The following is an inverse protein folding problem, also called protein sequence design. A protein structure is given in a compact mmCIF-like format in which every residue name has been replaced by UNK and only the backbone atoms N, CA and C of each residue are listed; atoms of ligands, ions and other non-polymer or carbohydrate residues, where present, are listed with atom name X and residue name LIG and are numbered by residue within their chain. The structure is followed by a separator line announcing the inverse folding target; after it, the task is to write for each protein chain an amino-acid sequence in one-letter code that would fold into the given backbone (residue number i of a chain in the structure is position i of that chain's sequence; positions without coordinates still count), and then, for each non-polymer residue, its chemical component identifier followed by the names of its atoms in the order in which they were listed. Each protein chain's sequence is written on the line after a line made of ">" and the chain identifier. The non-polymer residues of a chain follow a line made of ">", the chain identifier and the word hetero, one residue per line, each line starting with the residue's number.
data_IF_443692289816
#
_entry.id   IF_443692289816
#
_cell.length_a   1.000
_cell.length_b   1.000
_cell.length_c   1.000
_cell.angle_alpha   90.00
_cell.angle_beta   90.00
_cell.angle_gamma   90.00
#
_symmetry.space_group_name_H-M   'P 1'
#
loop_
_entity.id
_entity.type
_entity.pdbx_description
1 polymer ?
#
# COMPACT_ATOMS: atom_id res chain seq x y z
N UNK A 1 23.12 37.36 -30.00
CA UNK A 1 23.71 37.98 -29.07
C UNK A 1 22.41 37.88 -28.00
N UNK A 2 23.23 38.48 -26.65
CA UNK A 2 21.83 38.34 -25.30
C UNK A 2 20.91 39.56 -25.84
N UNK A 3 19.88 39.73 -24.60
CA UNK A 3 19.76 39.05 -23.28
C UNK A 3 18.31 38.60 -23.18
N UNK A 4 18.06 37.72 -22.01
CA UNK A 4 16.55 37.54 -21.42
C UNK A 4 16.43 37.98 -20.29
N UNK A 5 15.55 38.28 -19.86
CA UNK A 5 14.42 39.29 -18.63
C UNK A 5 14.45 38.41 -17.53
N UNK A 6 14.74 39.23 -16.34
CA UNK A 6 15.07 37.96 -15.47
C UNK A 6 13.67 38.07 -14.20
N UNK A 7 12.87 37.39 -13.18
CA UNK A 7 11.86 37.67 -12.56
C UNK A 7 12.24 38.31 -11.62
N UNK A 8 11.19 38.80 -10.76
CA UNK A 8 11.46 40.00 -9.15
C UNK A 8 11.06 39.03 -7.96
N UNK A 9 12.74 39.42 -7.33
CA UNK A 9 12.23 39.80 -5.94
C UNK A 9 11.73 38.31 -4.80
N UNK A 10 12.53 38.33 -3.81
CA UNK A 10 11.65 37.64 -2.42
C UNK A 10 11.52 38.76 -1.35
N UNK A 11 10.51 38.22 -0.48
CA UNK A 11 10.42 39.08 0.35
C UNK A 11 9.78 38.20 1.52
N UNK A 12 10.24 38.38 3.09
CA UNK A 12 10.70 39.01 3.69
C UNK A 12 10.67 38.59 5.06
N UNK A 13 10.79 37.61 5.81
CA UNK A 13 10.64 37.01 6.95
C UNK A 13 9.32 37.51 7.92
N UNK A 14 9.39 36.73 9.12
CA UNK A 14 9.47 36.74 10.65
C UNK A 14 8.77 36.50 11.31
N UNK A 15 8.97 36.84 12.57
CA UNK A 15 8.37 36.45 13.96
C UNK A 15 7.58 35.24 15.00
N UNK A 16 8.67 34.62 15.70
CA UNK A 16 8.01 33.69 16.62
C UNK A 16 8.87 33.53 17.84
N UNK A 17 8.48 33.39 19.36
CA UNK A 17 7.45 33.36 19.69
C UNK A 17 7.40 34.20 20.92
N UNK A 18 6.70 34.30 21.88
CA UNK A 18 7.32 34.17 23.20
C UNK A 18 7.13 32.92 24.31
N UNK A 19 7.54 32.78 25.60
CA UNK A 19 7.98 31.71 26.38
C UNK A 19 6.43 32.18 27.59
N UNK A 20 6.02 31.07 28.29
CA UNK A 20 5.87 31.58 29.33
C UNK A 20 5.99 29.80 30.71
N UNK A 21 6.32 30.54 31.67
CA UNK A 21 7.19 29.45 32.76
C UNK A 21 7.06 30.25 33.57
N UNK A 22 7.49 29.96 35.31
CA UNK A 22 6.86 28.43 36.06
C UNK A 22 5.95 29.30 36.97
N UNK A 23 6.02 28.04 38.12
CA UNK A 23 6.11 28.45 39.77
C UNK A 23 4.94 27.76 40.38
N UNK A 24 5.54 27.08 41.08
CA UNK A 24 5.25 27.05 42.77
C UNK A 24 4.26 26.21 43.22
N UNK A 25 3.40 25.06 43.73
CA UNK A 25 4.47 24.74 45.18
C UNK A 25 3.53 25.26 46.11
N UNK A 26 3.39 24.41 47.40
CA UNK A 26 2.44 24.62 48.79
C UNK A 26 1.78 23.40 49.32
N UNK A 27 2.12 22.87 50.78
CA UNK A 27 2.57 21.59 51.47
C UNK A 27 1.71 22.06 52.58
N UNK A 28 0.78 20.81 52.62
CA UNK A 28 0.31 20.55 54.48
C UNK A 28 0.41 18.82 54.89
N UNK A 29 0.40 18.76 56.05
CA UNK A 29 0.35 17.66 56.78
C UNK A 29 0.45 17.98 58.22
N UNK A 30 0.18 17.31 59.55
CA UNK A 30 -0.03 16.39 59.78
C UNK A 30 -2.02 16.36 59.94
N UNK A 31 -2.46 15.56 61.05
CA UNK A 31 -2.21 14.61 62.28
C UNK A 31 -2.87 13.20 62.14
N UNK A 32 -2.60 12.48 62.70
CA UNK A 32 -3.30 11.79 63.91
C UNK A 32 -3.09 10.03 63.93
N UNK A 33 -2.61 9.37 65.33
CA UNK A 33 -2.15 8.00 65.70
C UNK A 33 -3.19 7.89 66.31
N UNK A 34 -3.51 6.69 66.98
CA UNK A 34 -3.56 5.72 68.01
C UNK A 34 -2.90 4.78 68.01
N UNK A 35 -2.98 3.72 68.87
CA UNK A 35 -1.72 2.78 68.65
C UNK A 35 -2.50 0.92 69.01
N UNK A 36 -1.76 -0.14 69.34
CA UNK A 36 -1.95 -1.56 69.05
C UNK A 36 -2.77 -2.62 69.32
N UNK A 37 -2.83 -3.03 68.66
CA UNK A 37 -2.97 -5.02 69.01
C UNK A 37 -2.48 -5.73 67.63
N UNK A 38 -2.04 -7.27 68.69
CA UNK A 38 -1.43 -7.95 68.61
C UNK A 38 -1.73 -8.61 66.99
N UNK A 39 -1.21 -9.37 66.08
CA UNK A 39 -1.38 -10.32 64.82
C UNK A 39 -1.55 -11.90 65.20
N UNK A 40 -2.24 -12.68 64.50
CA UNK A 40 -1.16 -13.56 63.96
C UNK A 40 -1.75 -14.04 62.44
N UNK A 41 -1.04 -15.10 62.09
CA UNK A 41 -1.21 -15.73 60.61
C UNK A 41 -0.73 -15.22 59.80
N UNK A 42 -0.05 -15.93 59.04
CA UNK A 42 0.63 -15.54 57.83
C UNK A 42 -0.47 -15.86 56.39
N UNK A 43 -0.49 -15.17 55.77
CA UNK A 43 -1.09 -15.58 54.07
C UNK A 43 0.16 -15.47 53.08
N UNK A 44 -0.13 -16.52 51.97
CA UNK A 44 0.51 -16.43 51.10
C UNK A 44 0.62 -15.34 50.31
N UNK A 45 1.69 -14.37 49.83
CA UNK A 45 1.62 -13.40 48.50
C UNK A 45 0.95 -13.57 47.54
N UNK A 46 -0.62 -13.60 47.17
CA UNK A 46 -0.94 -13.49 45.98
C UNK A 46 -0.26 -12.06 45.26
N UNK A 47 0.61 -12.50 44.59
CA UNK A 47 1.41 -11.65 43.49
C UNK A 47 0.46 -11.13 42.92
N UNK A 48 -0.32 -9.91 42.33
CA UNK A 48 -0.84 -9.71 41.02
C UNK A 48 -0.41 -9.26 40.26
N UNK A 49 -0.20 -10.92 39.15
CA UNK A 49 0.49 -10.72 37.71
C UNK A 49 -0.22 -9.88 36.95
N UNK A 50 0.64 -8.97 36.86
CA UNK A 50 -0.14 -7.54 35.76
C UNK A 50 -0.28 -8.59 34.65
N UNK A 51 -1.01 -8.42 34.14
CA UNK A 51 -0.99 -9.02 32.99
C UNK A 51 -0.20 -8.79 31.45
N UNK A 52 0.76 -9.55 31.55
CA UNK A 52 1.97 -9.47 30.27
C UNK A 52 0.98 -9.19 29.13
N UNK A 53 1.72 -7.69 28.24
CA UNK A 53 1.31 -7.11 27.20
C UNK A 53 1.62 -8.80 26.14
N UNK A 54 0.07 -8.71 25.75
CA UNK A 54 0.01 -9.68 24.53
C UNK A 54 0.58 -9.50 23.59
N UNK A 55 1.81 -10.05 23.54
CA UNK A 55 2.96 -9.88 22.46
C UNK A 55 2.03 -11.01 21.21
N UNK A 56 2.46 -9.75 19.90
CA UNK A 56 1.47 -10.64 19.25
C UNK A 56 2.27 -11.87 18.61
N UNK A 57 1.55 -12.89 18.60
CA UNK A 57 2.28 -13.94 18.64
C UNK A 57 3.28 -14.08 17.30
N UNK A 58 4.52 -14.16 17.23
CA UNK A 58 5.46 -14.45 16.30
C UNK A 58 4.81 -16.15 15.64
N UNK A 59 3.88 -16.56 15.46
CA UNK A 59 3.52 -17.41 14.84
C UNK A 59 4.58 -18.12 13.67
N UNK A 60 5.20 -18.80 14.11
CA UNK A 60 6.54 -19.42 12.42
C UNK A 60 5.90 -19.16 11.25
N UNK A 61 5.98 -17.97 10.58
CA UNK A 61 5.16 -18.30 9.23
C UNK A 61 5.98 -19.11 8.26
N UNK A 62 5.11 -19.91 8.30
CA UNK A 62 5.01 -20.70 7.04
C UNK A 62 5.67 -19.79 5.58
N UNK A 63 6.17 -20.10 4.75
CA UNK A 63 7.11 -19.10 3.64
C UNK A 63 5.68 -18.66 2.97
N UNK A 64 3.85 -18.93 2.70
CA UNK A 64 3.30 -18.68 1.93
C UNK A 64 2.61 -17.65 2.82
N UNK A 65 2.71 -17.68 4.40
CA UNK A 65 2.47 -16.40 5.28
C UNK A 65 2.77 -15.61 5.31
N UNK A 66 4.32 -15.59 5.35
CA UNK A 66 5.35 -14.55 5.05
C UNK A 66 5.31 -13.59 3.68
N UNK A 67 4.99 -14.58 2.87
CA UNK A 67 5.11 -13.89 1.30
C UNK A 67 3.08 -13.14 1.48
N UNK A 68 2.37 -13.68 1.98
CA UNK A 68 1.32 -13.07 2.32
C UNK A 68 1.34 -11.43 3.18
N UNK A 69 2.00 -11.72 3.94
CA UNK A 69 2.44 -10.66 5.36
C UNK A 69 3.13 -9.49 4.20
N UNK A 70 4.16 -9.78 3.77
CA UNK A 70 4.93 -8.75 2.69
C UNK A 70 3.88 -8.34 1.93
N UNK A 71 3.07 -9.15 1.13
CA UNK A 71 2.18 -8.58 0.01
C UNK A 71 1.42 -7.69 0.51
N UNK A 72 0.53 -7.75 1.78
CA UNK A 72 -0.28 -6.99 2.26
C UNK A 72 0.71 -5.71 2.71
N UNK A 73 1.90 -5.93 3.04
CA UNK A 73 2.52 -4.69 3.65
C UNK A 73 3.17 -3.48 2.31
N UNK A 74 3.07 -4.00 1.11
CA UNK A 74 4.08 -4.04 0.07
C UNK A 74 2.42 -2.78 -0.72
N UNK A 75 1.35 -3.80 -1.13
CA UNK A 75 -0.01 -2.78 -1.18
C UNK A 75 -0.38 -2.23 -0.46
N UNK A 76 -0.33 -1.80 1.27
CA UNK A 76 -0.07 -0.85 2.06
C UNK A 76 0.34 0.20 1.56
N UNK A 77 1.73 0.20 1.23
CA UNK A 77 2.87 0.93 0.89
C UNK A 77 2.33 1.97 -0.39
N UNK A 78 1.96 1.06 -0.80
CA UNK A 78 1.68 1.32 -2.55
C UNK A 78 0.04 2.40 -2.69
N UNK A 79 -0.46 2.29 -1.69
CA UNK A 79 -1.95 2.79 -1.59
C UNK A 79 -1.54 3.89 -0.68
N UNK A 80 -0.83 4.11 0.14
CA UNK A 80 -0.08 5.68 0.81
C UNK A 80 1.11 6.29 -0.50
N UNK A 81 0.73 5.84 -1.38
CA UNK A 81 1.98 6.10 -2.94
C UNK A 81 3.57 6.32 -2.47
N UNK A 82 4.06 5.07 -1.40
CA UNK A 82 5.58 5.27 -0.65
C UNK A 82 5.79 4.17 -1.58
N UNK A 83 6.17 4.33 -3.07
CA UNK A 83 6.93 3.37 -4.05
C UNK A 83 7.62 2.73 -3.84
N UNK A 84 8.61 3.67 -3.17
CA UNK A 84 10.02 3.35 -2.56
C UNK A 84 9.97 2.14 -1.74
N UNK A 85 9.28 2.41 -0.48
CA UNK A 85 9.14 1.13 0.51
C UNK A 85 8.39 0.28 -0.24
N UNK A 86 7.37 0.08 -1.12
CA UNK A 86 6.10 -0.81 -1.80
C UNK A 86 7.43 -1.49 -2.64
N UNK A 87 8.44 -0.88 -3.31
CA UNK A 87 9.33 -1.60 -4.24
C UNK A 87 9.64 -2.51 -3.06
N UNK A 88 10.57 -2.19 -2.30
CA UNK A 88 11.66 -2.66 -1.37
C UNK A 88 11.22 -3.89 -0.57
N UNK A 89 10.06 -3.81 -0.73
CA UNK A 89 9.33 -4.99 0.07
C UNK A 89 8.51 -6.13 -0.86
N UNK A 90 8.30 -5.57 -1.69
CA UNK A 90 8.10 -6.58 -2.91
C UNK A 90 8.82 -7.26 -3.77
N UNK A 91 9.92 -6.86 -3.85
CA UNK A 91 11.83 -6.93 -4.34
C UNK A 91 12.29 -8.31 -3.33
N UNK A 92 11.80 -7.77 -2.19
CA UNK A 92 12.24 -9.10 -0.40
C UNK A 92 11.71 -10.08 -0.76
N UNK A 93 10.32 -9.84 -1.12
CA UNK A 93 9.56 -11.07 -1.72
C UNK A 93 9.55 -11.67 -2.78
N UNK A 94 9.82 -11.33 -3.90
CA UNK A 94 10.13 -12.04 -5.08
C UNK A 94 11.52 -12.78 -4.89
N UNK A 95 12.27 -12.29 -3.79
CA UNK A 95 13.33 -13.08 -3.10
C UNK A 95 13.05 -14.33 -2.59
N UNK A 96 12.04 -14.88 -1.79
CA UNK A 96 11.27 -15.76 -0.84
C UNK A 96 11.04 -16.81 -2.20
N UNK A 97 11.45 -17.93 -1.50
CA UNK A 97 11.12 -19.26 -2.36
C UNK A 97 9.64 -18.81 -2.83
N UNK A 98 8.67 -18.92 -3.68
CA UNK A 98 7.38 -19.34 -4.57
C UNK A 98 6.87 -17.38 -4.73
N UNK A 99 7.96 -16.47 -4.53
CA UNK A 99 7.55 -15.29 -4.67
C UNK A 99 6.86 -15.14 -5.93
N UNK A 100 8.45 -15.36 -6.55
CA UNK A 100 8.40 -15.15 -8.06
C UNK A 100 7.64 -15.78 -8.77
N UNK A 101 7.01 -16.67 -8.39
CA UNK A 101 5.90 -17.71 -9.04
C UNK A 101 3.88 -17.23 -8.51
N UNK A 102 4.20 -16.12 -7.38
CA UNK A 102 2.61 -15.62 -6.83
C UNK A 102 2.45 -14.52 -7.94
N UNK A 103 1.44 -14.98 -8.87
CA UNK A 103 1.03 -14.08 -9.47
C UNK A 103 0.50 -12.86 -8.57
N UNK A 104 0.43 -12.74 -7.72
CA UNK A 104 -0.51 -11.15 -7.00
C UNK A 104 1.15 -10.65 -6.41
N UNK A 105 1.77 -10.77 -5.74
CA UNK A 105 3.37 -10.51 -5.91
C UNK A 105 3.45 -9.65 -7.14
N UNK A 106 3.87 -10.36 -8.03
CA UNK A 106 4.10 -9.76 -9.65
C UNK A 106 3.38 -8.89 -10.03
N UNK A 107 1.81 -8.85 -9.48
CA UNK A 107 0.84 -7.81 -10.21
C UNK A 107 1.28 -6.66 -9.41
N UNK A 108 1.27 -6.68 -7.62
CA UNK A 108 1.42 -5.65 -6.92
C UNK A 108 2.80 -4.84 -7.47
N UNK A 109 3.27 -5.73 -8.12
CA UNK A 109 5.27 -5.02 -8.11
C UNK A 109 4.82 -4.49 -9.82
N UNK A 110 4.13 -4.64 -10.31
CA UNK A 110 3.88 -4.41 -11.90
C UNK A 110 3.03 -2.78 -12.17
N UNK A 111 2.08 -2.92 -10.30
CA UNK A 111 1.64 -1.73 -10.33
C UNK A 111 2.52 -0.66 -9.40
N UNK A 112 3.56 -1.07 -9.34
CA UNK A 112 4.24 -0.15 -8.35
C UNK A 112 5.53 0.40 -9.53
N UNK A 113 6.29 -0.31 -10.07
CA UNK A 113 7.02 -0.24 -11.37
C UNK A 113 5.61 1.15 -12.58
N UNK A 114 4.37 1.07 -13.05
CA UNK A 114 4.24 1.83 -13.74
C UNK A 114 3.60 2.80 -13.07
N UNK A 115 2.87 2.95 -11.70
CA UNK A 115 2.74 4.03 -11.50
C UNK A 115 3.72 5.12 -10.37
N UNK A 116 4.96 4.30 -10.29
CA UNK A 116 6.08 4.73 -9.27
C UNK A 116 6.95 5.60 -10.27
N UNK A 117 7.17 4.91 -10.87
CA UNK A 117 8.63 5.05 -11.84
C UNK A 117 7.97 5.16 -13.35
N UNK A 118 6.90 4.85 -13.92
CA UNK A 118 6.82 4.59 -15.27
C UNK A 118 7.23 3.92 -16.03
N UNK A 119 7.69 2.83 -15.45
CA UNK A 119 8.54 1.85 -16.15
C UNK A 119 7.01 0.81 -16.96
N UNK A 120 6.45 1.24 -17.33
CA UNK A 120 5.50 -0.02 -18.39
C UNK A 120 5.78 -0.80 -18.79
N UNK A 121 7.13 -1.19 -19.95
CA UNK A 121 7.64 -2.20 -20.15
C UNK A 121 8.40 -3.40 -19.20
N UNK A 122 8.79 -3.08 -17.89
CA UNK A 122 9.23 -4.09 -17.01
C UNK A 122 7.37 -4.01 -16.30
N UNK A 123 6.38 -3.28 -16.16
CA UNK A 123 4.88 -3.60 -15.75
C UNK A 123 4.78 -4.81 -16.41
N UNK A 124 4.72 -4.89 -17.55
CA UNK A 124 3.74 -5.83 -18.93
C UNK A 124 4.76 -7.21 -18.62
N UNK A 125 5.97 -6.82 -18.73
CA UNK A 125 7.06 -8.07 -18.33
C UNK A 125 6.79 -9.12 -17.25
N UNK A 126 6.03 -8.13 -15.93
CA UNK A 126 5.89 -8.85 -14.85
C UNK A 126 4.56 -9.26 -15.25
N UNK A 127 3.50 -8.46 -15.26
CA UNK A 127 2.15 -8.90 -15.29
C UNK A 127 2.15 -10.30 -16.50
N UNK A 128 2.67 -10.41 -17.51
CA UNK A 128 2.83 -11.55 -18.25
C UNK A 128 3.04 -12.69 -17.42
N UNK A 129 4.46 -13.04 -16.57
CA UNK A 129 4.40 -14.04 -15.45
C UNK A 129 3.19 -13.79 -14.62
N UNK A 130 3.01 -13.23 -14.59
CA UNK A 130 1.69 -13.14 -13.33
C UNK A 130 0.69 -14.07 -14.15
N UNK A 131 0.31 -13.53 -15.34
CA UNK A 131 -0.69 -14.25 -16.23
C UNK A 131 -0.23 -16.38 -16.44
N UNK A 132 1.05 -15.75 -16.67
CA UNK A 132 1.64 -17.64 -16.99
C UNK A 132 1.09 -18.66 -15.72
N UNK A 133 1.30 -17.84 -14.12
CA UNK A 133 1.48 -18.40 -13.14
C UNK A 133 -0.35 -18.39 -12.80
N UNK A 134 -1.30 -17.34 -13.52
CA UNK A 134 -2.37 -17.59 -13.17
C UNK A 134 -3.32 -16.90 -13.89
N UNK A 135 -3.95 -17.75 -15.00
CA UNK A 135 -4.16 -17.10 -16.29
C UNK A 135 -5.58 -16.38 -16.54
N UNK A 136 -5.99 -16.28 -15.54
CA UNK A 136 -7.70 -16.13 -15.44
C UNK A 136 -7.57 -15.14 -13.87
N UNK A 137 -6.61 -14.51 -13.76
CA UNK A 137 -6.14 -13.55 -12.11
C UNK A 137 -7.02 -12.42 -13.02
N UNK A 138 -8.22 -11.79 -12.51
CA UNK A 138 -9.05 -10.36 -13.15
C UNK A 138 -8.08 -9.14 -13.24
N UNK A 139 -7.24 -8.96 -12.32
CA UNK A 139 -6.64 -7.73 -11.56
C UNK A 139 -5.29 -7.63 -12.66
N UNK A 140 -4.79 -8.71 -12.87
CA UNK A 140 -3.70 -9.13 -14.18
C UNK A 140 -4.22 -8.62 -15.05
N UNK A 141 -5.22 -9.26 -15.40
CA UNK A 141 -5.91 -9.09 -16.91
C UNK A 141 -6.11 -7.53 -17.25
N UNK A 142 -7.01 -7.01 -16.00
CA UNK A 142 -7.35 -5.64 -15.48
C UNK A 142 -6.40 -4.77 -16.28
N UNK A 143 -5.25 -4.98 -15.31
CA UNK A 143 -3.87 -3.98 -15.17
C UNK A 143 -3.12 -4.03 -16.18
N UNK A 144 -2.66 -5.34 -17.34
CA UNK A 144 -2.23 -5.40 -18.85
C UNK A 144 -3.60 -4.67 -19.80
N UNK A 145 -4.02 -5.07 -19.49
CA UNK A 145 -5.64 -4.11 -20.63
C UNK A 145 -5.22 -2.79 -20.60
N UNK A 146 -5.19 -2.22 -19.09
CA UNK A 146 -5.38 -1.29 -19.11
C UNK A 146 -3.78 -0.29 -19.58
N UNK A 147 -2.76 -0.89 -19.60
CA UNK A 147 -1.51 -0.76 -20.53
C UNK A 147 -1.66 -0.58 -21.64
N UNK A 148 -2.06 -1.87 -22.25
CA UNK A 148 -2.01 -1.60 -23.96
C UNK A 148 -3.29 -1.00 -24.57
N UNK A 149 -4.53 -0.09 -23.78
CA UNK A 149 -5.26 1.05 -23.90
C UNK A 149 -4.18 2.01 -24.16
N UNK A 150 -3.44 2.63 -22.24
CA UNK A 150 -3.19 3.98 -22.25
C UNK A 150 -1.95 3.89 -22.64
N UNK A 151 -1.38 3.08 -22.41
CA UNK A 151 0.55 3.09 -23.57
C UNK A 151 0.45 2.24 -24.91
N UNK A 152 -0.12 2.02 -25.14
CA UNK A 152 -0.30 1.16 -26.67
C UNK A 152 -1.01 1.40 -27.47
N UNK A 153 -2.14 2.08 -27.42
CA UNK A 153 -2.99 2.47 -27.90
C UNK A 153 -4.19 1.22 -28.78
N UNK A 154 -4.02 0.18 -28.01
CA UNK A 154 -4.37 -1.24 -28.58
C UNK A 154 -5.72 -1.50 -27.82
N UNK A 155 -7.14 -0.72 -28.43
CA UNK A 155 -8.16 -0.70 -28.10
C UNK A 155 -8.80 -2.62 -27.73
N UNK A 156 -8.47 -3.10 -29.16
CA UNK A 156 -8.81 -4.26 -29.40
C UNK A 156 -8.07 -5.55 -28.18
N UNK A 157 -6.86 -5.60 -28.05
CA UNK A 157 -6.33 -6.15 -27.43
C UNK A 157 -6.49 -5.80 -25.62
N UNK A 158 -6.77 -4.52 -25.43
CA UNK A 158 -7.22 -4.44 -24.45
C UNK A 158 -8.49 -4.57 -23.60
N UNK A 159 -9.50 -4.50 -24.75
CA UNK A 159 -11.01 -5.14 -24.79
C UNK A 159 -10.71 -6.74 -24.68
N UNK A 160 -9.96 -7.41 -25.27
CA UNK A 160 -9.50 -8.91 -25.40
C UNK A 160 -9.32 -9.35 -23.97
N UNK A 161 -8.45 -8.64 -23.52
CA UNK A 161 -7.77 -8.79 -22.22
C UNK A 161 -8.68 -8.44 -21.07
N UNK A 162 -9.68 -7.67 -20.73
CA UNK A 162 -10.62 -6.65 -19.82
C UNK A 162 -11.93 -7.53 -19.84
N UNK A 163 -12.36 -8.19 -21.02
CA UNK A 163 -13.44 -9.05 -21.36
C UNK A 163 -13.29 -10.12 -20.60
N UNK A 164 -12.07 -11.18 -20.67
CA UNK A 164 -11.88 -12.06 -19.99
C UNK A 164 -11.21 -11.99 -18.53
N UNK A 165 -11.50 -10.27 -17.94
CA UNK A 165 -11.41 -10.09 -16.34
C UNK A 165 -12.53 -10.49 -15.93
N UNK A 166 -13.83 -9.49 -16.81
CA UNK A 166 -15.30 -9.38 -16.59
C UNK A 166 -16.10 -10.95 -16.33
N UNK A 167 -15.00 -12.13 -17.05
CA UNK A 167 -15.96 -13.22 -17.18
C UNK A 167 -15.11 -13.83 -15.69
N UNK A 168 -13.69 -13.51 -14.91
CA UNK A 168 -13.74 -13.85 -13.80
C UNK A 168 -13.95 -12.74 -12.29
N UNK A 169 -14.51 -11.78 -12.87
CA UNK A 169 -14.90 -10.91 -11.55
C UNK A 169 -15.92 -9.45 -12.48
N UNK A 170 -16.71 -10.32 -13.08
CA UNK A 170 -18.23 -9.48 -13.75
C UNK A 170 -18.90 -8.65 -12.58
N UNK A 171 -18.56 -8.34 -11.35
CA UNK A 171 -19.03 -7.88 -10.63
C UNK A 171 -17.75 -6.34 -10.38
N UNK A 172 -17.10 -6.28 -10.94
CA UNK A 172 -16.03 -5.09 -10.36
C UNK A 172 -15.78 -4.03 -11.27
N UNK A 173 -16.89 -2.55 -10.79
CA UNK A 173 -17.40 -1.60 -11.80
C UNK A 173 -16.53 -0.83 -12.33
N UNK A 174 -14.95 -0.93 -11.71
CA UNK A 174 -14.20 0.28 -12.07
C UNK A 174 -13.68 -0.95 -13.52
N UNK A 175 -13.59 -1.98 -13.35
CA UNK A 175 -13.16 -2.82 -14.77
C UNK A 175 -14.18 -2.41 -15.63
N UNK A 176 -16.17 -2.50 -15.62
CA UNK A 176 -16.29 -2.76 -16.58
C UNK A 176 -16.55 -1.35 -16.86
N UNK A 177 -16.55 0.00 -16.76
CA UNK A 177 -16.16 1.45 -16.69
C UNK A 177 -14.97 1.52 -17.83
N UNK A 178 -13.81 0.74 -17.39
CA UNK A 178 -12.15 0.74 -18.09
C UNK A 178 -12.63 -0.16 -19.62
N UNK A 179 -13.54 -0.79 -19.48
CA UNK A 179 -14.19 -1.96 -20.88
C UNK A 179 -14.79 -0.73 -21.00
N UNK A 180 -16.01 0.05 -20.66
CA UNK A 180 -16.84 0.70 -21.89
C UNK A 180 -15.80 1.45 -22.32
N UNK A 181 -15.36 2.65 -21.62
CA UNK A 181 -14.18 3.66 -22.07
C UNK A 181 -13.40 3.19 -23.45
N UNK A 182 -12.76 1.58 -23.30
CA UNK A 182 -11.88 1.55 -24.34
C UNK A 182 -12.94 0.90 -25.59
N UNK A 183 -14.14 0.50 -25.61
CA UNK A 183 -15.09 -0.06 -26.49
C UNK A 183 -15.31 1.33 -27.20
N UNK A 184 -16.24 2.27 -26.20
CA UNK A 184 -16.73 3.44 -26.79
C UNK A 184 -15.68 4.42 -27.75
N UNK A 185 -14.61 4.65 -27.05
CA UNK A 185 -13.11 5.45 -27.71
C UNK A 185 -12.21 4.66 -28.54
N UNK A 186 -12.29 3.65 -28.16
CA UNK A 186 -11.15 2.68 -29.20
C UNK A 186 -12.16 1.94 -30.30
N UNK A 187 -13.19 1.61 -30.26
CA UNK A 187 -13.81 0.93 -31.17
C UNK A 187 -14.88 1.81 -32.36
N UNK A 188 -15.29 2.88 -31.29
CA UNK A 188 -16.14 3.89 -32.26
C UNK A 188 -15.19 4.69 -33.39
N UNK A 189 -14.17 4.92 -33.43
CA UNK A 189 -13.20 5.80 -34.06
C UNK A 189 -12.79 4.80 -35.70
N UNK A 190 -13.51 3.04 -35.32
CA UNK A 190 -13.37 2.23 -36.47
C UNK A 190 -14.46 1.97 -37.66
N UNK A 191 -15.62 2.53 -37.02
CA UNK A 191 -16.84 3.10 -37.86
C UNK A 191 -16.96 3.77 -38.67
N UNK A 192 -15.72 5.17 -38.26
CA UNK A 192 -15.65 6.72 -38.44
C UNK A 192 -14.96 7.09 -39.55
N UNK A 193 -14.70 5.43 -40.02
CA UNK A 193 -13.54 5.42 -40.94
C UNK A 193 -13.58 4.68 -42.56
N UNK A 194 -14.69 4.29 -42.66
CA UNK A 194 -15.67 3.58 -43.94
C UNK A 194 -16.41 4.07 -44.56
N UNK A 195 -16.61 5.58 -44.21
CA UNK A 195 -17.59 5.99 -45.40
C UNK A 195 -16.40 6.91 -46.49
#
# INVERSE_FOLDING_TARGET
>A
QAPAPQPPAHIGASAAPPRARPSTASTYIPQHKPSPREPPSARPRTATARPRSSRPQSAKASGVGLLQQMLQRGRAQYLVRDYAHARATLEDALAQPGGAEDARVLHCYAEVLNDGYSDTEGAEVCLEKALQASPADPRVLRTLGGIAWRVRGDARRAAELMGRAVEGDGRNAKLLCELAEVWEVGMGDAEGACE
#
